data_IF_819725004911
#
_entry.id   IF_819725004911
#
_cell.length_a   1.000
_cell.length_b   1.000
_cell.length_c   1.000
_cell.angle_alpha   90.00
_cell.angle_beta   90.00
_cell.angle_gamma   90.00
#
_symmetry.space_group_name_H-M   'P 1'
#
loop_
_entity.id
_entity.type
_entity.pdbx_description
1 polymer ?
#
# COMPACT_ATOMS: atom_id res chain seq x y z
N UNK A 1 1.79 -36.37 10.78
CA UNK A 1 3.30 -35.85 9.77
C UNK A 1 3.03 -35.19 8.54
N UNK A 2 2.77 -34.24 8.48
CA UNK A 2 2.80 -33.31 7.20
C UNK A 2 4.34 -32.65 6.37
N UNK A 3 4.15 -33.55 5.54
CA UNK A 3 5.84 -33.25 4.99
C UNK A 3 5.11 -31.56 4.09
N UNK A 4 5.83 -30.79 4.51
CA UNK A 4 5.98 -29.09 4.13
C UNK A 4 6.57 -29.09 2.47
N UNK A 5 5.91 -29.49 1.80
CA UNK A 5 6.83 -29.11 0.31
C UNK A 5 6.88 -28.32 0.17
N UNK A 6 8.29 -27.41 0.46
CA UNK A 6 8.79 -26.49 -0.34
C UNK A 6 8.37 -26.21 -1.98
N UNK A 7 7.61 -25.76 -2.37
CA UNK A 7 7.88 -25.52 -3.63
C UNK A 7 8.66 -24.46 -4.05
N UNK A 8 10.01 -25.08 -4.90
CA UNK A 8 10.79 -24.13 -5.40
C UNK A 8 10.39 -23.35 -6.52
N UNK A 9 11.04 -22.08 -6.24
CA UNK A 9 10.87 -20.82 -7.33
C UNK A 9 10.83 -21.78 -9.20
N UNK A 10 10.05 -22.51 -9.73
CA UNK A 10 9.68 -22.69 -10.86
C UNK A 10 9.62 -21.90 -11.69
N UNK A 11 10.78 -20.92 -12.06
CA UNK A 11 10.94 -20.00 -13.23
C UNK A 11 10.28 -20.66 -14.39
N UNK A 12 8.71 -20.48 -15.15
CA UNK A 12 8.50 -21.16 -16.05
C UNK A 12 9.01 -20.65 -16.91
N UNK A 13 9.61 -21.89 -17.82
CA UNK A 13 10.91 -21.48 -19.02
C UNK A 13 10.60 -21.07 -20.29
N UNK A 14 9.62 -19.48 -20.14
CA UNK A 14 9.97 -18.75 -21.34
C UNK A 14 11.65 -18.74 -21.28
N UNK A 15 11.75 -18.58 -22.56
CA UNK A 15 13.18 -18.64 -22.68
C UNK A 15 13.24 -17.32 -23.69
N UNK A 16 12.89 -16.28 -22.76
CA UNK A 16 13.75 -14.79 -23.34
C UNK A 16 14.91 -14.72 -23.36
N UNK A 17 15.24 -15.09 -24.44
CA UNK A 17 16.86 -15.23 -24.27
C UNK A 17 17.23 -13.37 -24.38
N UNK A 18 16.60 -12.41 -25.00
CA UNK A 18 16.88 -10.88 -24.56
C UNK A 18 16.05 -10.18 -23.80
N UNK A 19 16.78 -8.29 -23.40
CA UNK A 19 15.81 -8.04 -22.76
C UNK A 19 14.65 -7.43 -23.38
N UNK A 20 13.41 -7.07 -23.47
CA UNK A 20 12.45 -6.74 -23.87
C UNK A 20 11.66 -5.01 -23.73
N UNK A 21 12.24 -4.37 -24.53
CA UNK A 21 11.73 -2.76 -24.13
C UNK A 21 10.21 -3.14 -23.85
N UNK A 22 9.77 -3.29 -24.38
CA UNK A 22 8.02 -3.64 -24.21
C UNK A 22 7.61 -3.87 -22.46
N UNK A 23 8.36 -4.21 -21.86
CA UNK A 23 8.24 -4.85 -20.42
C UNK A 23 8.59 -3.63 -19.60
N UNK A 24 9.22 -1.95 -20.16
CA UNK A 24 9.87 -1.44 -19.47
C UNK A 24 8.37 -0.06 -19.78
N UNK A 25 7.53 0.20 -18.34
CA UNK A 25 6.53 0.98 -18.51
C UNK A 25 6.76 2.37 -17.50
N UNK A 26 6.23 3.34 -17.61
CA UNK A 26 5.85 4.71 -16.63
C UNK A 26 4.32 4.53 -16.05
N UNK A 27 4.69 4.49 -14.73
CA UNK A 27 2.92 4.58 -13.88
C UNK A 27 2.67 5.89 -14.01
N UNK A 28 0.97 6.36 -13.52
CA UNK A 28 0.90 7.33 -13.86
C UNK A 28 -0.52 6.83 -12.92
N UNK A 29 -1.16 7.90 -12.10
CA UNK A 29 -2.44 7.75 -10.66
C UNK A 29 -3.36 7.78 -11.63
N UNK A 30 -4.58 6.79 -11.56
CA UNK A 30 -5.53 6.87 -12.49
C UNK A 30 -6.91 8.01 -11.99
N UNK A 31 -6.49 8.82 -13.30
CA UNK A 31 -7.18 9.74 -13.55
C UNK A 31 -8.80 9.78 -12.61
N UNK A 32 -9.17 10.81 -11.88
CA UNK A 32 -10.54 10.57 -11.26
C UNK A 32 -11.00 9.65 -10.11
N UNK A 33 -9.81 9.38 -9.56
CA UNK A 33 -9.32 8.63 -8.26
C UNK A 33 -8.82 7.75 -8.14
N UNK A 34 -7.67 7.53 -7.24
CA UNK A 34 -6.51 6.35 -7.11
C UNK A 34 -6.58 5.77 -5.51
N UNK A 35 -6.52 6.38 -4.75
CA UNK A 35 -6.24 6.38 -3.24
C UNK A 35 -7.60 6.32 -2.50
N UNK A 36 -7.70 4.76 -2.05
CA UNK A 36 -9.37 4.43 -1.33
C UNK A 36 -8.87 4.14 -0.57
N UNK A 37 -9.56 4.11 1.00
CA UNK A 37 -9.57 3.43 2.41
C UNK A 37 -11.02 2.79 2.86
N UNK A 38 -11.26 1.59 3.38
CA UNK A 38 -12.48 1.11 3.64
C UNK A 38 -12.20 0.41 5.03
N UNK A 39 -13.05 0.52 6.32
CA UNK A 39 -13.26 -0.65 6.88
C UNK A 39 -12.34 -2.07 7.04
N UNK A 40 -11.59 -2.66 7.93
CA UNK A 40 -11.17 -3.77 7.19
C UNK A 40 -12.06 -4.61 7.69
N UNK A 41 -12.72 -6.08 7.05
CA UNK A 41 -13.47 -6.86 6.42
C UNK A 41 -14.03 -6.23 5.48
N UNK A 42 -14.01 -5.45 4.70
CA UNK A 42 -14.86 -5.16 3.51
C UNK A 42 -14.52 -6.10 2.53
N UNK A 43 -15.16 -6.25 1.57
CA UNK A 43 -15.03 -7.15 0.56
C UNK A 43 -13.63 -6.58 -0.42
N UNK A 44 -12.46 -7.25 -0.55
CA UNK A 44 -11.24 -6.54 -1.46
C UNK A 44 -11.69 -6.98 -2.79
N UNK A 45 -11.13 -6.34 -3.33
CA UNK A 45 -10.86 -6.80 -5.11
C UNK A 45 -10.08 -7.56 -5.14
N UNK A 46 -10.27 -8.43 -6.35
CA UNK A 46 -9.25 -9.66 -6.60
C UNK A 46 -8.66 -10.06 -7.54
N UNK A 47 -8.77 -8.56 -8.71
CA UNK A 47 -7.99 -8.52 -9.72
C UNK A 47 -8.13 -6.76 -10.09
N UNK A 48 -7.00 -6.56 -10.58
CA UNK A 48 -7.18 -5.23 -11.37
C UNK A 48 -8.46 -4.55 -11.39
N UNK A 49 -9.11 -4.91 -12.27
CA UNK A 49 -10.06 -4.31 -12.98
C UNK A 49 -11.90 -4.49 -12.51
N UNK A 50 -11.93 -5.35 -11.20
CA UNK A 50 -13.43 -5.22 -10.93
C UNK A 50 -13.09 -4.08 -9.96
N UNK A 51 -14.61 -4.05 -9.83
CA UNK A 51 -15.32 -2.46 -9.15
C UNK A 51 -14.91 -2.60 -7.71
N UNK A 52 -14.85 -1.60 -7.05
CA UNK A 52 -14.78 -1.67 -5.22
C UNK A 52 -15.39 -2.12 -4.71
N UNK A 53 -15.67 -2.43 -3.83
CA UNK A 53 -17.00 -2.44 -2.92
C UNK A 53 -17.41 -1.12 -2.28
N UNK A 54 -18.19 -0.25 -2.58
CA UNK A 54 -19.36 0.82 -2.05
C UNK A 54 -18.65 1.26 -0.72
N UNK A 55 -18.19 0.61 -0.10
CA UNK A 55 -17.68 0.97 1.47
C UNK A 55 -15.88 1.47 1.28
N UNK A 56 -15.71 1.13 0.38
CA UNK A 56 -14.24 2.12 -0.09
C UNK A 56 -14.69 3.36 -0.73
N UNK A 57 -13.84 4.19 -0.11
CA UNK A 57 -14.36 5.98 -0.15
C UNK A 57 -12.65 6.07 -0.13
N UNK A 58 -13.08 7.09 -1.01
CA UNK A 58 -12.03 8.03 -2.13
C UNK A 58 -11.19 8.98 -0.71
N UNK A 59 -9.28 8.96 -0.52
CA UNK A 59 -8.91 9.44 0.33
C UNK A 59 -8.42 10.69 0.16
N UNK A 60 -8.45 11.02 -1.46
CA UNK A 60 -7.98 11.93 -1.87
C UNK A 60 -6.51 12.05 -2.78
N UNK A 61 -6.15 13.45 -3.33
CA UNK A 61 -5.02 13.44 -4.02
C UNK A 61 -3.90 13.10 -3.25
N UNK A 62 -2.97 12.61 -3.73
CA UNK A 62 -1.72 12.01 -2.98
C UNK A 62 -0.55 13.59 -3.88
N UNK A 63 0.77 13.87 -3.09
CA UNK A 63 1.60 14.59 -3.31
C UNK A 63 2.41 14.09 -5.03
N UNK A 64 3.32 15.20 -5.18
CA UNK A 64 3.88 14.63 -6.07
C UNK A 64 4.89 13.42 -6.30
N UNK A 65 5.08 13.18 -4.58
CA UNK A 65 6.24 12.15 -4.45
C UNK A 65 5.40 10.70 -4.70
N UNK A 66 4.16 10.68 -4.71
CA UNK A 66 3.21 9.54 -4.66
C UNK A 66 3.33 8.55 -3.66
N UNK A 67 3.89 7.37 -3.75
CA UNK A 67 3.39 6.64 -2.53
C UNK A 67 5.14 5.54 -2.56
N UNK A 68 5.77 5.60 -1.48
CA UNK A 68 7.18 4.76 -1.00
C UNK A 68 6.31 3.86 -0.08
N UNK A 69 6.77 2.74 -0.84
CA UNK A 69 6.55 1.27 -0.68
C UNK A 69 8.20 0.82 0.56
N UNK A 70 7.64 0.53 1.67
CA UNK A 70 9.00 -0.14 2.34
C UNK A 70 9.44 -1.20 2.67
N UNK A 71 9.83 -2.69 2.74
CA UNK A 71 10.57 -3.47 2.88
C UNK A 71 11.46 -3.77 3.97
N UNK A 72 11.26 -4.00 5.28
CA UNK A 72 12.32 -4.51 6.05
C UNK A 72 12.35 -5.87 6.50
N UNK A 73 13.68 -6.33 6.64
CA UNK A 73 13.97 -7.60 7.11
C UNK A 73 14.76 -8.18 8.28
N UNK A 74 14.45 -8.95 8.89
CA UNK A 74 15.96 -9.20 9.53
C UNK A 74 15.77 -10.70 9.57
N UNK A 75 17.46 -10.91 9.99
CA UNK A 75 18.06 -12.10 9.44
C UNK A 75 18.54 -12.59 10.81
N UNK A 76 18.18 -14.14 11.28
CA UNK A 76 19.08 -14.93 12.39
C UNK A 76 19.77 -15.91 11.68
N UNK A 77 20.83 -15.48 12.50
CA UNK A 77 22.18 -16.45 12.16
C UNK A 77 22.40 -17.54 13.29
N UNK A 78 23.26 -19.00 13.43
CA UNK A 78 23.11 -19.86 13.76
C UNK A 78 24.66 -19.84 13.45
N UNK A 79 25.62 -19.83 15.08
CA UNK A 79 26.90 -20.11 14.79
C UNK A 79 27.11 -21.39 15.28
N UNK A 80 28.75 -22.33 15.02
CA UNK A 80 28.94 -23.12 15.61
C UNK A 80 29.70 -22.80 16.73
N UNK A 81 30.63 -23.64 17.40
CA UNK A 81 31.23 -23.76 18.85
C UNK A 81 32.69 -22.59 18.19
N UNK A 82 33.28 -22.73 17.05
CA UNK A 82 34.28 -21.76 16.63
C UNK A 82 34.04 -20.05 16.20
N UNK A 83 32.16 -20.35 16.36
CA UNK A 83 31.96 -18.64 16.32
C UNK A 83 31.74 -18.88 14.27
N UNK A 84 31.74 -19.68 13.91
CA UNK A 84 31.46 -19.64 12.59
C UNK A 84 29.57 -19.28 11.83
N UNK A 85 29.47 -18.64 11.02
CA UNK A 85 28.45 -18.78 10.92
C UNK A 85 27.54 -19.97 9.89
N UNK A 86 26.65 -21.05 10.37
CA UNK A 86 26.50 -21.99 9.52
C UNK A 86 25.04 -21.86 9.11
N UNK A 87 24.22 -21.11 9.14
CA UNK A 87 23.13 -21.16 8.84
C UNK A 87 22.61 -19.49 8.99
N UNK A 88 21.84 -19.16 7.82
CA UNK A 88 21.54 -17.54 7.81
C UNK A 88 19.77 -17.35 7.42
N UNK A 89 18.70 -17.31 7.86
CA UNK A 89 17.77 -17.35 7.71
C UNK A 89 17.29 -15.90 7.95
N UNK A 90 15.79 -15.71 6.84
CA UNK A 90 15.03 -14.31 7.23
C UNK A 90 14.20 -14.57 8.12
N UNK A 91 14.08 -14.03 9.41
CA UNK A 91 13.61 -14.23 11.02
C UNK A 91 12.05 -13.61 11.13
N UNK A 92 12.35 -12.07 10.30
CA UNK A 92 10.74 -10.84 10.14
C UNK A 92 10.96 -10.49 8.64
N UNK A 93 10.04 -10.00 8.03
CA UNK A 93 9.48 -9.16 7.21
C UNK A 93 8.29 -8.02 8.01
N UNK A 94 8.61 -6.78 7.69
CA UNK A 94 7.33 -6.06 7.50
C UNK A 94 7.23 -5.05 6.23
N UNK A 95 6.33 -4.78 6.33
CA UNK A 95 6.36 -3.61 5.07
C UNK A 95 5.26 -2.40 5.39
N UNK A 96 5.81 -1.10 4.71
CA UNK A 96 5.23 -0.04 5.04
C UNK A 96 5.00 0.65 3.72
N UNK A 97 4.09 1.67 3.88
CA UNK A 97 3.67 2.58 2.64
C UNK A 97 3.81 3.96 3.31
N UNK A 98 4.13 5.14 2.93
CA UNK A 98 4.47 6.32 3.27
C UNK A 98 3.77 6.99 2.38
N UNK A 99 2.86 8.05 2.33
CA UNK A 99 2.28 8.92 1.23
C UNK A 99 1.59 10.56 2.14
N UNK A 100 1.60 11.49 1.40
CA UNK A 100 0.84 12.73 1.96
C UNK A 100 -0.34 12.47 0.81
N UNK A 101 -1.21 13.10 2.14
CA UNK A 101 -3.00 13.51 1.52
C UNK A 101 -3.08 14.63 0.65
N UNK A 102 -2.81 15.45 -0.15
CA UNK A 102 -2.64 16.90 -0.06
C UNK A 102 -4.56 17.53 -0.45
N UNK A 103 -5.51 16.95 -0.39
CA UNK A 103 -6.98 17.48 -0.29
C UNK A 103 -6.66 17.53 1.33
N UNK A 104 -6.57 18.35 1.87
CA UNK A 104 -6.52 19.13 3.20
C UNK A 104 -8.01 19.17 3.90
N UNK A 105 -9.23 19.64 2.58
CA UNK A 105 -10.25 20.07 3.04
C UNK A 105 -11.20 18.73 3.23
N UNK A 106 -10.09 17.94 2.35
CA UNK A 106 -11.42 16.28 2.69
C UNK A 106 -11.60 15.61 4.56
N UNK A 107 -12.65 15.46 4.21
CA UNK A 107 -13.32 14.53 5.93
C UNK A 107 -11.92 13.19 5.78
N UNK A 108 -12.10 12.72 4.87
CA UNK A 108 -11.38 11.22 4.35
C UNK A 108 -10.14 11.42 4.87
N UNK A 109 -9.36 12.00 3.83
CA UNK A 109 -8.23 12.52 3.94
C UNK A 109 -7.27 13.09 5.96
N UNK A 110 -8.23 13.46 6.45
CA UNK A 110 -8.24 14.30 7.92
C UNK A 110 -8.40 12.92 8.39
N UNK A 111 -9.47 11.90 8.59
CA UNK A 111 -9.53 10.94 9.54
C UNK A 111 -8.35 9.98 8.99
N UNK A 112 -7.42 9.44 7.86
CA UNK A 112 -6.33 9.19 7.55
C UNK A 112 -5.64 9.40 8.76
N UNK A 113 -5.51 10.47 9.00
CA UNK A 113 -4.35 11.38 9.85
C UNK A 113 -4.37 11.23 11.18
N UNK A 114 -5.66 11.17 11.71
CA UNK A 114 -6.02 11.75 12.74
C UNK A 114 -6.69 10.68 13.42
N UNK A 115 -7.64 9.90 12.92
CA UNK A 115 -8.43 8.98 13.76
C UNK A 115 -10.09 9.24 13.21
N UNK A 116 -11.13 8.64 12.41
CA UNK A 116 -12.23 8.90 12.80
C UNK A 116 -13.40 9.61 13.98
N UNK A 117 -12.84 9.39 15.44
CA UNK A 117 -13.40 9.66 16.27
C UNK A 117 -12.98 11.24 16.79
N UNK A 118 -12.00 11.62 15.84
CA UNK A 118 -11.14 12.92 16.18
C UNK A 118 -11.57 14.17 14.94
N UNK A 119 -12.17 13.27 14.29
CA UNK A 119 -12.81 14.45 13.29
C UNK A 119 -14.29 14.70 12.89
N UNK A 120 -14.70 15.61 13.21
CA UNK A 120 -16.19 15.43 12.93
C UNK A 120 -16.07 16.69 11.97
N UNK A 121 -17.95 17.09 11.50
CA UNK A 121 -18.54 17.44 10.75
C UNK A 121 -18.23 17.50 8.78
N UNK A 122 -18.04 17.82 8.44
CA UNK A 122 -18.37 17.46 6.47
C UNK A 122 -16.64 18.15 5.87
N UNK A 123 -16.52 17.89 4.84
CA UNK A 123 -15.76 18.30 3.70
C UNK A 123 -15.98 19.94 3.85
N UNK A 124 -14.54 20.68 3.93
CA UNK A 124 -14.90 21.78 4.24
C UNK A 124 -15.18 22.36 5.23
N UNK A 125 -15.70 21.91 5.89
CA UNK A 125 -16.20 22.30 7.29
C UNK A 125 -16.20 21.26 8.68
N UNK A 126 -14.81 21.21 9.01
CA UNK A 126 -14.58 20.16 10.23
C UNK A 126 -14.10 20.54 11.24
N UNK A 127 -14.09 19.85 12.32
CA UNK A 127 -13.13 20.10 13.71
C UNK A 127 -12.35 18.89 13.97
N UNK A 128 -11.01 19.14 13.88
CA UNK A 128 -9.82 18.56 14.32
C UNK A 128 -9.69 18.44 15.57
N UNK A 129 -9.68 17.52 16.42
CA UNK A 129 -9.31 17.36 17.80
C UNK A 129 -7.88 16.46 17.56
N UNK A 130 -6.88 17.19 18.24
CA UNK A 130 -5.13 16.33 18.14
C UNK A 130 -5.39 15.66 19.48
N UNK A 131 -5.26 14.34 19.50
CA UNK A 131 -5.58 13.50 20.14
C UNK A 131 -4.73 12.40 19.84
N UNK A 132 -3.99 11.37 20.74
CA UNK A 132 -3.16 10.34 20.32
C UNK A 132 -4.59 9.27 18.90
N UNK A 133 -4.07 8.69 18.10
CA UNK A 133 -5.19 8.35 17.15
C UNK A 133 -5.14 7.26 17.57
N UNK A 134 -6.57 6.36 17.04
CA UNK A 134 -6.50 5.07 17.34
C UNK A 134 -6.01 4.03 16.76
N UNK A 135 -5.95 2.73 16.97
CA UNK A 135 -4.79 1.87 16.35
C UNK A 135 -5.96 1.41 15.73
N UNK A 136 -7.04 1.47 15.46
CA UNK A 136 -8.22 1.01 14.35
C UNK A 136 -7.22 0.60 12.83
N UNK A 137 -7.29 -0.50 11.92
CA UNK A 137 -7.09 -0.49 10.94
C UNK A 137 -7.90 -0.62 9.87
N UNK A 138 -7.39 -0.15 8.65
CA UNK A 138 -8.26 0.33 7.45
C UNK A 138 -7.36 -0.54 6.72
N UNK A 139 -8.58 -1.27 5.09
CA UNK A 139 -8.25 -1.83 4.35
C UNK A 139 -7.71 -0.54 3.00
N UNK A 140 -6.65 -0.36 2.64
CA UNK A 140 -6.28 0.34 1.57
C UNK A 140 -6.36 -0.39 -0.02
N UNK A 141 -6.98 0.68 -1.07
CA UNK A 141 -6.30 0.44 -2.28
C UNK A 141 -6.00 1.36 -3.39
N UNK A 142 -4.40 1.24 -3.80
CA UNK A 142 -4.10 2.20 -4.67
C UNK A 142 -3.88 1.82 -6.18
N UNK A 143 -4.30 2.71 -7.14
CA UNK A 143 -4.55 2.22 -8.31
C UNK A 143 -3.65 3.00 -9.79
N UNK A 144 -2.37 2.31 -9.91
CA UNK A 144 -2.07 3.19 -10.81
C UNK A 144 -2.73 2.37 -12.31
N UNK A 145 -2.33 3.54 -13.38
CA UNK A 145 -2.19 3.09 -15.21
C UNK A 145 -1.11 3.35 -15.81
N UNK A 146 -0.56 2.34 -16.29
CA UNK A 146 0.97 2.24 -16.98
C UNK A 146 1.20 2.19 -18.56
N UNK A 147 2.14 2.40 -19.04
CA UNK A 147 1.86 2.56 -20.12
C UNK A 147 1.21 1.48 -21.08
N UNK A 148 1.08 1.82 -22.02
CA UNK A 148 -0.38 0.23 -22.36
C UNK A 148 -1.52 0.08 -22.06
N UNK A 149 -1.93 1.54 -20.88
CA UNK A 149 -3.05 1.34 -20.06
C UNK A 149 -3.10 -0.31 -19.19
N UNK A 150 -1.90 -0.62 -18.48
CA UNK A 150 -1.85 -1.68 -18.01
C UNK A 150 -2.38 -1.08 -16.52
N UNK A 151 -3.32 -1.84 -16.08
CA UNK A 151 -3.88 -1.29 -15.02
C UNK A 151 -2.35 -1.96 -13.37
N UNK A 152 -2.35 -1.61 -12.86
CA UNK A 152 -1.66 -1.77 -11.50
C UNK A 152 -2.19 -1.27 -9.97
N UNK A 153 -3.01 -2.51 -9.36
CA UNK A 153 -3.61 -1.99 -8.26
C UNK A 153 -2.89 -2.89 -7.04
N UNK A 154 -2.80 -2.27 -6.04
CA UNK A 154 -2.25 -2.64 -4.57
C UNK A 154 -3.29 -2.57 -3.89
N UNK A 155 -3.30 -3.32 -3.06
CA UNK A 155 -4.50 -4.04 -2.39
C UNK A 155 -3.72 -4.37 -0.49
N UNK A 156 -4.34 -3.58 0.21
CA UNK A 156 -3.75 -4.04 1.28
C UNK A 156 -5.06 -4.03 2.54
N UNK A 157 -4.84 -5.18 2.86
CA UNK A 157 -6.49 -5.44 3.69
C UNK A 157 -6.63 -5.24 4.53
N UNK A 158 -5.33 -4.89 5.57
CA UNK A 158 -5.26 -4.33 6.68
C UNK A 158 -4.00 -3.23 7.02
N UNK A 159 -4.23 -2.45 7.37
CA UNK A 159 -3.32 -1.39 7.46
C UNK A 159 -3.24 0.16 8.85
N UNK A 160 -2.45 -0.37 9.54
CA UNK A 160 -2.04 0.18 11.07
C UNK A 160 -1.30 1.83 10.98
N UNK A 161 -1.79 2.70 11.00
CA UNK A 161 -1.16 4.12 11.19
C UNK A 161 0.10 3.75 11.94
N UNK A 162 1.35 3.88 11.73
CA UNK A 162 2.76 4.26 12.05
C UNK A 162 2.94 5.23 12.53
N UNK A 163 3.38 6.05 11.48
CA UNK A 163 4.27 6.92 11.43
C UNK A 163 3.09 8.29 10.93
N UNK A 164 3.42 9.71 11.93
CA UNK A 164 2.89 11.19 11.38
C UNK A 164 4.29 11.88 11.12
N UNK A 165 4.31 11.84 9.69
CA UNK A 165 5.30 13.01 9.10
C UNK A 165 4.87 14.28 10.07
N UNK A 166 5.90 15.48 9.63
CA UNK A 166 5.73 16.68 10.08
C UNK A 166 4.68 17.51 9.08
N UNK A 167 3.20 18.50 9.89
CA UNK A 167 2.99 19.09 9.40
C UNK A 167 3.28 20.77 8.87
N UNK A 168 4.11 20.74 7.76
CA UNK A 168 4.60 21.82 7.53
C UNK A 168 2.86 22.82 7.62
N UNK A 169 2.99 23.94 7.92
CA UNK A 169 2.01 25.22 7.95
C UNK A 169 2.85 26.53 7.30
N UNK A 170 2.83 26.50 5.94
CA UNK A 170 3.69 27.47 5.07
C UNK A 170 3.13 28.18 4.20
N UNK A 171 3.26 29.46 4.02
CA UNK A 171 2.73 30.44 3.14
C UNK A 171 2.23 30.02 1.60
N UNK A 172 3.78 29.58 1.27
CA UNK A 172 3.86 28.64 -0.40
C UNK A 172 3.87 27.12 -0.47
N UNK A 173 3.51 26.69 0.52
CA UNK A 173 3.03 25.10 0.05
C UNK A 173 2.38 24.59 0.32
N UNK A 174 2.06 23.63 -0.09
CA UNK A 174 0.47 22.47 -0.13
C UNK A 174 0.07 22.10 1.20
N UNK A 175 -0.80 22.66 1.40
CA UNK A 175 -1.17 21.98 3.33
C UNK A 175 -1.54 20.21 2.98
N UNK A 176 -0.94 19.51 3.55
CA UNK A 176 -1.32 18.27 3.51
C UNK A 176 -0.99 17.55 4.74
N UNK A 177 -1.43 15.68 4.45
CA UNK A 177 -1.35 14.77 5.84
C UNK A 177 -0.40 13.80 5.36
N UNK A 178 0.87 13.62 5.89
CA UNK A 178 2.09 12.93 5.65
C UNK A 178 1.73 12.22 7.05
N UNK A 179 1.56 10.49 6.12
CA UNK A 179 1.80 9.55 7.09
C UNK A 179 2.09 8.42 6.65
N UNK A 180 2.24 7.23 7.90
CA UNK A 180 3.19 6.24 6.84
C UNK A 180 2.45 4.88 7.61
N UNK A 181 1.72 4.05 7.11
CA UNK A 181 1.15 2.81 7.40
C UNK A 181 2.00 1.15 7.39
N UNK A 182 1.53 0.46 8.38
CA UNK A 182 2.52 -0.45 8.34
C UNK A 182 0.95 -1.45 7.52
N UNK A 183 1.37 -2.65 6.66
CA UNK A 183 0.74 -3.37 6.24
C UNK A 183 0.68 -4.98 7.04
N UNK A 184 -0.36 -4.99 7.88
CA UNK A 184 -0.53 -6.28 8.36
C UNK A 184 -0.47 -7.38 7.92
N UNK A 185 -0.37 -8.80 8.14
CA UNK A 185 -0.64 -10.04 7.95
C UNK A 185 -2.35 -9.81 7.52
N UNK A 186 -2.77 -10.24 6.29
CA UNK A 186 -3.94 -10.39 5.92
C UNK A 186 -4.30 -12.09 6.22
N UNK A 187 -3.43 -13.32 6.35
CA UNK A 187 -2.99 -14.80 6.59
C UNK A 187 -1.80 -15.06 5.54
N UNK A 188 -1.45 -16.34 6.07
CA UNK A 188 -0.14 -16.56 5.51
C UNK A 188 1.12 -15.83 5.34
N UNK A 189 1.28 -14.80 6.13
CA UNK A 189 2.36 -14.07 5.78
C UNK A 189 2.49 -13.35 5.28
N UNK A 190 0.98 -12.62 4.02
CA UNK A 190 0.46 -11.93 2.84
C UNK A 190 0.57 -10.51 3.69
N UNK A 191 0.93 -9.91 3.14
CA UNK A 191 1.09 -8.23 3.72
C UNK A 191 -0.32 -7.38 2.66
N UNK A 192 0.60 -7.33 1.78
CA UNK A 192 -0.31 -6.68 0.11
C UNK A 192 -0.61 -7.29 -0.78
N UNK A 193 -1.59 -7.65 -2.37
CA UNK A 193 -1.30 -7.83 -3.08
C UNK A 193 -1.17 -7.06 -3.79
N UNK A 194 -0.31 -7.23 -5.49
CA UNK A 194 -0.36 -6.38 -6.22
C UNK A 194 -1.48 -6.94 -7.18
N UNK A 195 -1.70 -6.92 -8.18
CA UNK A 195 -2.32 -6.86 -9.25
C UNK A 195 -2.56 -6.46 -10.40
N UNK A 196 -1.03 -6.72 -11.72
CA UNK A 196 -0.82 -6.11 -12.52
C UNK A 196 -1.34 -6.81 -13.76
N UNK A 197 -2.55 -5.75 -14.59
CA UNK A 197 -2.74 -6.67 -15.86
C UNK A 197 -3.60 -5.71 -16.90
N UNK A 198 -3.41 -6.25 -17.99
CA UNK A 198 -3.80 -5.94 -19.26
C UNK A 198 -5.14 -5.26 -19.38
N UNK A 199 -6.31 -4.64 -19.66
CA UNK A 199 -7.93 -4.45 -19.27
C UNK A 199 -8.22 -5.53 -20.49
N UNK A 200 -9.41 -6.55 -20.07
CA UNK A 200 -10.12 -7.69 -20.83
C UNK A 200 -10.58 -6.58 -21.77
N UNK A 201 -9.96 -7.11 -23.34
CA UNK A 201 -10.19 -6.97 -24.80
C UNK A 201 -9.62 -6.04 -25.42
N UNK A 202 -8.18 -5.42 -24.40
CA UNK A 202 -7.12 -4.71 -25.06
C UNK A 202 -5.73 -5.95 -25.24
N UNK A 203 -5.39 -5.63 -26.55
CA UNK A 203 -3.67 -6.21 -26.62
C UNK A 203 -2.46 -5.06 -26.63
N UNK A 204 -1.46 -5.51 -26.11
CA UNK A 204 -0.17 -4.40 -26.21
C UNK A 204 0.21 -4.37 -27.41
#
# INVERSE_FOLDING_TARGET
>A
MSIISRKGLIMANETTTKNDSTNVSFGKFKVGGYAYAAPVGTALPTDSESALDPAFQLIGYLSEDGITNTTDTDTAEVKDANGTTVMKVVSSYSESYQFVLIEFLRKAAAQMRYGNDAVTGKDKSMVIKHQMPDDTPVSLVFEIVATGNVKDRTVIGSATRSEFGDRQMHSSDVLGYDLTVNANDMGDGVTSIEYIGIPKGQSL
#
